data_IF_578167920622
#
_entry.id   IF_578167920622
#
_cell.length_a   1.000
_cell.length_b   1.000
_cell.length_c   1.000
_cell.angle_alpha   90.00
_cell.angle_beta   90.00
_cell.angle_gamma   90.00
#
_symmetry.space_group_name_H-M   'P 1'
#
loop_
_entity.id
_entity.type
_entity.pdbx_description
1 polymer ?
#
# COMPACT_ATOMS: atom_id res chain seq x y z
N UNK A 1 7.85 -0.67 17.45
CA UNK A 1 7.23 -0.11 16.30
C UNK A 1 7.84 0.18 15.40
N UNK A 2 7.34 -0.29 14.05
CA UNK A 2 7.92 -0.04 13.08
C UNK A 2 7.77 1.56 12.72
N UNK A 3 9.12 1.92 11.96
CA UNK A 3 9.08 3.42 11.66
C UNK A 3 9.37 3.41 10.01
N UNK A 4 8.88 4.82 9.48
CA UNK A 4 8.97 5.45 7.92
C UNK A 4 10.42 4.29 8.00
N UNK A 5 11.54 4.78 8.05
CA UNK A 5 12.61 3.62 7.81
C UNK A 5 12.86 2.45 7.69
N UNK A 6 11.71 1.52 8.41
CA UNK A 6 12.12 0.05 8.39
C UNK A 6 11.05 -0.43 7.64
N UNK A 7 9.78 0.58 7.47
CA UNK A 7 8.71 -0.23 6.64
C UNK A 7 8.97 -0.82 4.91
N UNK A 8 9.46 -0.31 4.34
CA UNK A 8 9.74 -1.01 3.05
C UNK A 8 10.33 -2.67 3.43
N UNK A 9 11.56 -2.70 4.41
CA UNK A 9 12.18 -3.59 4.63
C UNK A 9 11.36 -5.13 4.50
N UNK A 10 10.39 -5.11 5.76
CA UNK A 10 9.83 -5.80 6.12
C UNK A 10 8.90 -6.02 5.10
N UNK A 11 8.77 -5.42 4.69
CA UNK A 11 7.91 -5.64 2.68
C UNK A 11 9.13 -6.71 1.75
N UNK A 12 9.86 -6.09 1.93
CA UNK A 12 11.34 -6.90 0.89
C UNK A 12 11.05 -7.91 1.56
N UNK A 13 11.46 -8.43 2.73
CA UNK A 13 11.38 -9.83 2.90
C UNK A 13 10.34 -10.49 2.73
N UNK A 14 9.36 -10.51 2.53
CA UNK A 14 8.07 -11.24 2.13
C UNK A 14 7.67 -11.31 0.20
N UNK A 15 8.27 -10.22 0.09
CA UNK A 15 8.17 -9.87 -1.41
C UNK A 15 9.26 -9.03 -2.05
N UNK A 16 10.66 -10.22 -2.39
CA UNK A 16 11.93 -9.67 -2.93
C UNK A 16 11.23 -8.96 -4.54
N UNK A 17 10.32 -9.53 -4.99
CA UNK A 17 10.02 -8.87 -5.98
C UNK A 17 9.66 -7.70 -6.75
N UNK A 18 9.59 -6.87 -4.92
CA UNK A 18 9.14 -5.03 -5.40
C UNK A 18 10.84 -4.87 -5.34
N UNK A 19 12.02 -5.32 -4.63
CA UNK A 19 13.55 -4.99 -4.50
C UNK A 19 14.07 -4.03 -5.98
N UNK A 20 13.90 -4.55 -7.26
CA UNK A 20 14.13 -3.64 -8.26
C UNK A 20 13.37 -2.28 -8.43
N UNK A 21 12.05 -2.31 -8.08
CA UNK A 21 11.17 -0.85 -8.04
C UNK A 21 12.20 0.13 -6.99
N UNK A 22 12.21 -0.54 -5.57
CA UNK A 22 12.67 0.08 -4.20
C UNK A 22 14.29 0.47 -4.46
N UNK A 23 14.82 0.07 -5.20
CA UNK A 23 16.33 0.17 -5.47
C UNK A 23 16.49 1.46 -6.22
N UNK A 24 15.84 1.05 -7.56
CA UNK A 24 15.38 2.51 -8.64
C UNK A 24 14.35 3.83 -7.57
N UNK A 25 14.05 3.76 -6.82
CA UNK A 25 13.25 4.64 -6.15
C UNK A 25 14.43 5.93 -5.17
N UNK A 26 15.22 4.39 -4.28
CA UNK A 26 15.83 5.12 -3.45
C UNK A 26 16.76 5.44 -4.18
N UNK A 27 17.65 5.25 -5.08
CA UNK A 27 18.85 5.95 -6.00
C UNK A 27 18.24 7.25 -6.43
N UNK A 28 16.74 7.22 -7.20
CA UNK A 28 17.05 8.73 -7.69
C UNK A 28 16.48 9.85 -6.75
N UNK A 29 16.02 9.43 -5.47
CA UNK A 29 15.99 10.28 -4.37
C UNK A 29 16.88 10.42 -3.31
N UNK A 30 17.72 9.79 -3.63
CA UNK A 30 19.33 9.83 -2.51
C UNK A 30 19.75 10.98 -1.97
N UNK A 31 19.47 12.16 -2.65
CA UNK A 31 20.11 13.17 -2.14
C UNK A 31 18.93 14.05 -1.16
N UNK A 32 17.75 13.59 -1.36
CA UNK A 32 16.74 14.04 -0.50
C UNK A 32 17.36 13.79 1.36
N UNK A 33 16.90 14.90 2.24
CA UNK A 33 16.98 13.87 3.98
C UNK A 33 16.07 13.72 4.03
N UNK A 34 14.78 13.64 3.94
CA UNK A 34 13.98 12.49 3.52
C UNK A 34 12.95 11.84 2.31
N UNK A 35 13.30 10.40 2.51
CA UNK A 35 12.76 9.73 1.46
C UNK A 35 11.10 9.78 1.32
N UNK A 36 10.53 10.32 0.56
CA UNK A 36 9.41 10.53 -0.32
C UNK A 36 8.18 9.52 -0.57
N UNK A 37 7.83 9.22 1.01
CA UNK A 37 7.79 7.64 0.79
C UNK A 37 6.14 7.17 0.33
N UNK A 38 5.17 8.25 0.43
CA UNK A 38 3.65 8.57 -0.98
C UNK A 38 4.06 8.29 -2.23
N UNK A 39 5.23 8.49 -2.65
CA UNK A 39 5.51 8.16 -4.08
C UNK A 39 5.66 6.93 -3.88
N UNK A 40 6.63 6.27 -3.43
CA UNK A 40 7.13 4.71 -3.23
C UNK A 40 5.67 3.62 -2.60
N UNK A 41 4.64 4.54 -2.00
CA UNK A 41 3.82 3.09 -1.96
C UNK A 41 2.93 3.92 -3.36
N UNK A 42 2.58 4.73 -3.92
CA UNK A 42 2.29 4.47 -5.09
C UNK A 42 2.58 3.64 -6.12
N UNK A 43 3.90 3.37 -6.36
CA UNK A 43 4.50 2.28 -7.10
C UNK A 43 3.96 1.38 -6.46
N UNK A 44 4.41 0.65 -4.99
CA UNK A 44 3.84 -0.29 -4.48
C UNK A 44 2.56 -0.65 -4.46
N UNK A 45 1.68 0.13 -4.58
CA UNK A 45 0.36 0.05 -5.08
C UNK A 45 0.11 -0.51 -6.80
N UNK A 46 0.83 0.15 -7.48
CA UNK A 46 0.98 -0.48 -8.43
C UNK A 46 1.46 -2.02 -8.88
N UNK A 47 2.56 -2.27 -8.49
CA UNK A 47 2.94 -3.83 -7.77
C UNK A 47 1.98 -4.78 -7.11
N UNK A 48 1.16 -4.15 -6.33
CA UNK A 48 0.02 -5.26 -5.56
C UNK A 48 -1.16 -5.13 -6.92
N UNK A 49 -0.94 -4.41 -7.59
CA UNK A 49 -2.40 -4.26 -8.68
C UNK A 49 -1.57 -5.29 -9.53
N UNK A 50 -0.57 -5.00 -10.40
CA UNK A 50 0.00 -6.61 -10.98
C UNK A 50 0.53 -7.80 -11.03
N UNK A 51 0.52 -7.96 -9.54
CA UNK A 51 0.64 -9.40 -8.71
C UNK A 51 -0.98 -10.13 -8.99
N UNK A 52 -2.30 -9.12 -8.14
CA UNK A 52 -3.27 -9.39 -8.19
C UNK A 52 -4.00 -9.73 -10.21
N UNK A 53 -3.47 -9.38 -11.29
CA UNK A 53 -3.48 -9.44 -12.49
C UNK A 53 -2.79 -10.37 -12.98
N UNK A 54 -1.83 -11.01 -12.47
CA UNK A 54 -1.04 -12.01 -12.60
C UNK A 54 -1.45 -13.06 -11.85
N UNK A 55 -2.47 -13.55 -10.57
CA UNK A 55 -3.00 -14.30 -9.77
C UNK A 55 -1.76 -14.50 -8.70
N UNK A 56 -1.25 -14.00 -8.31
CA UNK A 56 0.06 -14.30 -8.00
C UNK A 56 -0.49 -14.11 -5.93
N UNK A 57 -1.73 -15.30 -5.59
CA UNK A 57 -2.45 -15.35 -4.39
C UNK A 57 -1.53 -15.24 -3.18
N UNK A 58 -0.28 -15.91 -3.28
CA UNK A 58 0.22 -16.76 -1.93
C UNK A 58 0.76 -14.88 -1.80
N UNK A 59 1.86 -14.63 -2.47
CA UNK A 59 2.65 -13.18 -2.36
C UNK A 59 1.50 -11.84 -1.87
N UNK A 60 0.01 -11.97 -2.49
CA UNK A 60 -0.58 -10.81 -2.05
C UNK A 60 -1.17 -11.42 -0.78
N UNK A 61 -1.22 -12.71 0.18
CA UNK A 61 -1.51 -13.11 1.41
C UNK A 61 -0.29 -12.76 2.16
N UNK A 62 0.63 -12.80 1.77
CA UNK A 62 2.20 -12.63 2.90
C UNK A 62 2.45 -10.72 2.56
N UNK A 63 1.95 -9.89 1.40
CA UNK A 63 1.98 -8.61 1.61
C UNK A 63 0.52 -7.86 2.41
N UNK A 64 -0.39 -8.31 2.33
CA UNK A 64 -1.54 -7.88 2.90
C UNK A 64 -1.21 -7.92 4.49
N UNK A 65 -0.33 -9.27 4.98
CA UNK A 65 -0.72 -9.44 6.37
C UNK A 65 0.81 -8.41 6.64
N UNK A 66 1.67 -7.94 5.85
CA UNK A 66 2.91 -6.55 6.24
C UNK A 66 1.85 -5.66 6.45
N UNK A 67 1.02 -5.05 5.36
CA UNK A 67 0.17 -3.69 5.75
C UNK A 67 -0.73 -3.92 7.13
N UNK A 68 -1.20 -5.37 7.54
CA UNK A 68 -1.77 -5.00 8.55
C UNK A 68 -1.45 -5.21 9.85
N UNK A 69 -0.08 -5.76 9.81
CA UNK A 69 1.27 -4.84 10.81
C UNK A 69 1.88 -4.05 11.05
N UNK A 70 1.67 -2.88 9.40
CA UNK A 70 2.03 -1.69 9.92
C UNK A 70 0.55 -0.53 10.38
N UNK A 71 -0.54 -0.85 9.93
CA UNK A 71 -1.39 -0.76 10.80
C UNK A 71 -1.47 -1.00 12.25
N UNK A 72 -0.97 -2.02 12.73
CA UNK A 72 -1.23 -2.70 14.16
C UNK A 72 0.20 -2.02 15.03
N UNK A 73 1.68 -2.17 14.53
CA UNK A 73 2.99 -2.33 15.40
C UNK A 73 3.39 -0.80 14.35
N UNK A 74 3.14 0.25 13.74
CA UNK A 74 4.07 0.94 12.85
C UNK A 74 3.47 2.36 13.77
N UNK A 75 3.92 3.04 13.36
CA UNK A 75 4.09 4.71 14.45
C UNK A 75 3.34 5.83 13.71
N UNK A 76 2.53 6.86 14.10
CA UNK A 76 1.97 7.35 13.45
C UNK A 76 1.84 7.61 11.96
N UNK A 77 3.07 8.20 11.65
CA UNK A 77 3.60 7.96 10.18
C UNK A 77 3.26 6.72 9.33
N UNK A 78 3.52 6.19 9.63
CA UNK A 78 3.31 4.69 8.91
C UNK A 78 1.65 3.99 9.20
N UNK A 79 1.03 4.10 10.03
CA UNK A 79 -0.16 3.92 10.45
C UNK A 79 -0.79 5.33 8.96
N UNK A 80 -0.43 6.29 9.16
CA UNK A 80 -1.02 7.29 8.20
C UNK A 80 -0.70 6.57 6.90
N UNK A 81 0.27 6.60 6.50
CA UNK A 81 1.20 6.37 5.13
C UNK A 81 0.65 5.09 4.57
N UNK A 82 0.18 4.05 4.97
CA UNK A 82 -0.74 3.20 5.13
C UNK A 82 -1.72 3.10 4.52
N UNK A 83 -2.41 4.03 5.08
CA UNK A 83 -3.84 4.38 4.63
C UNK A 83 -3.84 5.26 3.77
N UNK A 84 -4.02 6.53 4.11
CA UNK A 84 -3.97 7.19 2.64
C UNK A 84 -2.61 7.39 1.61
N UNK A 85 -1.76 6.65 1.79
CA UNK A 85 -0.23 6.43 0.65
C UNK A 85 -0.91 5.31 -0.17
N UNK A 86 -1.19 4.10 0.67
CA UNK A 86 -1.15 2.41 0.25
C UNK A 86 -2.81 2.39 -0.56
N UNK A 87 -3.45 2.14 0.76
CA UNK A 87 -5.08 1.81 0.57
C UNK A 87 -5.90 2.59 -0.22
N UNK A 88 -5.75 3.85 0.10
CA UNK A 88 -5.98 4.72 -0.59
C UNK A 88 -6.09 4.65 -2.12
N UNK A 89 -5.08 4.49 -2.67
CA UNK A 89 -4.46 4.22 -4.12
C UNK A 89 -4.76 2.82 -4.40
N UNK A 90 -5.07 1.97 -3.91
CA UNK A 90 -5.23 0.59 -4.11
C UNK A 90 -7.21 0.57 -4.67
N UNK A 91 -7.65 2.12 -3.75
CA UNK A 91 -8.84 1.83 -4.27
C UNK A 91 -8.96 2.97 -5.43
N UNK A 92 -8.09 3.42 -6.01
CA UNK A 92 -8.21 4.17 -7.09
C UNK A 92 -8.75 3.31 -8.71
N UNK A 93 -9.68 3.03 -9.44
CA UNK A 93 -10.43 2.73 -9.98
C UNK A 93 -9.24 2.89 -11.40
N UNK A 94 -8.49 3.84 -11.67
CA UNK A 94 -7.73 4.34 -12.63
C UNK A 94 -6.77 3.53 -12.96
N UNK A 95 -5.94 2.83 -11.47
CA UNK A 95 -4.52 2.17 -11.52
C UNK A 95 -5.36 0.61 -11.94
N UNK A 96 -6.35 0.09 -12.13
CA UNK A 96 -6.79 -1.28 -12.48
C UNK A 96 -7.31 -1.37 -13.46
N UNK A 97 -6.76 -2.48 -14.74
CA UNK A 97 -6.66 -2.42 -15.94
C UNK A 97 -7.84 -3.72 -16.14
N UNK A 98 -7.56 -4.77 -15.56
CA UNK A 98 -8.11 -5.73 -16.02
C UNK A 98 -9.22 -6.31 -14.49
N UNK A 99 -8.56 -5.60 -13.44
CA UNK A 99 -9.02 -5.60 -11.96
C UNK A 99 -10.31 -5.14 -11.79
N UNK A 100 -9.97 -4.89 -10.31
CA UNK A 100 -10.90 -3.89 -9.30
C UNK A 100 -10.30 -4.02 -8.23
N UNK A 101 -10.76 -2.95 -7.60
CA UNK A 101 -10.15 -2.34 -5.82
C UNK A 101 -11.02 -4.04 -5.28
N UNK A 102 -12.02 -3.97 -5.30
CA UNK A 102 -13.22 -4.92 -4.77
C UNK A 102 -12.38 -6.40 -4.83
N UNK A 103 -11.75 -6.77 -5.19
CA UNK A 103 -10.78 -8.20 -5.43
C UNK A 103 -9.66 -8.05 -4.48
N UNK A 104 -9.37 -6.79 -4.08
CA UNK A 104 -7.95 -6.89 -2.84
C UNK A 104 -8.62 -7.10 -1.45
N UNK A 105 -10.04 -6.95 -1.71
CA UNK A 105 -10.71 -6.81 0.22
C UNK A 105 -10.46 -8.17 0.73
N UNK A 106 -10.69 -9.41 -0.15
CA UNK A 106 -10.55 -10.75 0.19
C UNK A 106 -9.11 -11.00 1.37
N UNK A 107 -8.14 -10.04 1.07
CA UNK A 107 -6.70 -10.33 1.66
C UNK A 107 -6.89 -9.53 2.60
N UNK A 108 -7.64 -8.36 2.98
CA UNK A 108 -7.39 -7.29 3.87
C UNK A 108 -7.88 -7.92 5.19
N UNK A 109 -6.83 -8.16 6.38
CA UNK A 109 -7.07 -8.27 7.83
C UNK A 109 -7.73 -6.78 8.69
N UNK A 110 -7.87 -7.32 9.54
CA UNK A 110 -9.33 -6.57 10.53
C UNK A 110 -9.26 -4.66 10.68
N UNK A 111 -7.23 -4.63 10.73
CA UNK A 111 -7.74 -2.73 10.61
C UNK A 111 -7.47 -2.16 9.27
N UNK A 112 -7.16 -3.36 8.50
CA UNK A 112 -6.88 -2.80 6.99
C UNK A 112 -8.16 -2.41 5.95
N UNK A 113 -9.09 -3.29 6.54
CA UNK A 113 -10.89 -3.72 5.96
C UNK A 113 -11.36 -2.53 6.61
N UNK A 114 -11.39 -2.06 8.18
CA UNK A 114 -11.43 -0.85 8.89
C UNK A 114 -11.03 0.61 8.35
N UNK A 115 -9.60 0.60 7.95
CA UNK A 115 -9.11 1.67 7.07
C UNK A 115 -9.93 1.89 5.38
N UNK A 116 -10.30 0.67 5.08
CA UNK A 116 -10.58 0.59 3.63
C UNK A 116 -11.79 0.95 3.36
N UNK A 117 -12.86 0.90 4.20
CA UNK A 117 -14.18 1.03 4.60
C UNK A 117 -14.19 3.23 5.09
N UNK A 118 -13.28 3.76 5.30
CA UNK A 118 -13.30 4.42 6.10
C UNK A 118 -12.63 6.07 4.74
N UNK A 119 -11.95 5.08 4.28
CA UNK A 119 -11.13 5.85 2.99
C UNK A 119 -12.24 6.19 1.90
N UNK A 120 -12.98 5.01 1.38
CA UNK A 120 -14.32 4.60 0.62
C UNK A 120 -15.69 5.79 1.70
N UNK A 121 -15.54 5.91 2.71
CA UNK A 121 -16.78 7.14 3.48
C UNK A 121 -15.80 8.15 2.79
N UNK A 122 -14.65 8.52 3.31
CA UNK A 122 -14.19 9.88 3.20
C UNK A 122 -14.45 10.27 1.53
N UNK A 123 -14.64 9.76 0.48
CA UNK A 123 -14.90 9.75 -0.99
C UNK A 123 -15.81 10.50 -0.69
N UNK A 124 -16.93 9.30 -0.91
CA UNK A 124 -18.11 9.17 -1.04
C UNK A 124 -18.95 10.56 -0.42
N UNK A 125 -18.37 11.25 0.34
CA UNK A 125 -19.27 12.37 1.37
C UNK A 125 -18.65 13.22 0.30
N UNK A 126 -17.45 13.14 -0.12
CA UNK A 126 -16.85 14.78 -0.95
C UNK A 126 -17.75 14.90 -2.30
N UNK A 127 -17.98 13.30 -2.64
CA UNK A 127 -18.25 13.48 -4.27
C UNK A 127 -20.38 13.74 -4.00
N UNK A 128 -20.83 13.67 -3.12
CA UNK A 128 -21.89 14.11 -2.01
C UNK A 128 -22.41 15.46 -2.24
N UNK A 129 -20.90 16.56 -1.95
CA UNK A 129 -20.71 17.78 -2.27
C UNK A 129 -20.51 18.90 -2.74
N UNK A 130 -20.45 17.80 -4.15
CA UNK A 130 -20.28 18.59 -5.30
C UNK A 130 -21.35 19.03 -6.08
#
# INVERSE_FOLDING_TARGET
MISRQDMFDVLLEVDPTFQPVWDAFTDKWRDQIELPLYLALGDLARHVIGKLEDGKVIELQQMFAVVERWLADGDELVWEATTIGLLEDLQNPSLHKTTSPDHLKQWLGPLAATQWIEVERYWSRQITRA
#
